data_IF_063472177330
#
_entry.id   IF_063472177330
#
_cell.length_a   1.000
_cell.length_b   1.000
_cell.length_c   1.000
_cell.angle_alpha   90.00
_cell.angle_beta   90.00
_cell.angle_gamma   90.00
#
_symmetry.space_group_name_H-M   'P 1'
#
loop_
_entity.id
_entity.type
_entity.pdbx_description
1 polymer ?
#
# COMPACT_ATOMS: atom_id res chain seq x y z
N UNK A 1 23.36 -1.33 12.44
CA UNK A 1 21.73 -1.68 13.20
C UNK A 1 20.79 -0.62 12.87
N UNK A 2 19.78 -0.85 12.68
CA UNK A 2 18.85 -0.60 12.21
C UNK A 2 17.69 0.62 13.22
N UNK A 3 18.10 1.47 13.37
CA UNK A 3 17.20 2.16 14.30
C UNK A 3 15.79 2.12 13.95
N UNK A 4 14.94 2.51 15.05
CA UNK A 4 13.75 2.46 15.04
C UNK A 4 13.02 4.14 15.00
N UNK A 5 13.36 4.30 14.12
CA UNK A 5 12.37 5.94 13.60
C UNK A 5 10.66 5.29 13.49
N UNK A 6 9.96 5.71 14.82
CA UNK A 6 8.62 5.87 15.26
C UNK A 6 8.63 7.22 14.92
N UNK A 7 8.55 7.85 13.50
CA UNK A 7 8.16 9.36 13.01
C UNK A 7 6.77 9.84 14.46
N UNK A 8 6.65 11.33 14.18
CA UNK A 8 6.36 12.08 14.90
C UNK A 8 4.34 11.95 14.15
N UNK A 9 3.42 11.37 14.65
CA UNK A 9 1.82 11.66 14.54
C UNK A 9 1.55 13.00 14.31
N UNK A 10 1.79 13.76 13.21
CA UNK A 10 1.38 15.25 13.46
C UNK A 10 -0.11 15.51 13.46
N UNK A 11 -0.87 14.64 12.72
CA UNK A 11 -2.42 14.77 12.81
C UNK A 11 -2.70 15.11 10.86
N UNK A 12 -2.10 15.23 10.09
CA UNK A 12 -1.87 15.73 8.82
C UNK A 12 -2.18 14.40 8.17
N UNK A 13 -2.98 14.76 6.86
CA UNK A 13 -3.09 13.19 5.70
C UNK A 13 -4.17 13.27 5.31
N UNK A 14 -4.28 13.04 4.31
CA UNK A 14 -5.45 12.58 3.66
C UNK A 14 -6.22 11.22 3.57
N UNK A 15 -7.51 10.68 3.89
CA UNK A 15 -7.98 9.24 3.75
C UNK A 15 -8.71 9.29 2.04
N UNK A 16 -8.54 7.85 1.40
CA UNK A 16 -9.27 7.30 0.88
C UNK A 16 -8.92 8.16 -0.65
N UNK A 17 -7.41 8.65 -0.86
CA UNK A 17 -7.47 9.40 -2.04
C UNK A 17 -6.29 8.14 -2.59
N UNK A 18 -6.14 8.30 -4.18
CA UNK A 18 -5.01 7.37 -4.93
C UNK A 18 -3.72 7.57 -4.20
N UNK A 19 -3.22 6.80 -4.06
CA UNK A 19 -1.44 7.08 -4.18
C UNK A 19 -0.55 6.13 -4.63
N UNK A 20 0.64 6.79 -4.91
CA UNK A 20 1.19 6.30 -5.84
C UNK A 20 2.87 6.21 -5.09
N UNK A 21 3.57 4.39 -5.36
CA UNK A 21 4.55 4.26 -4.66
C UNK A 21 5.38 3.55 -5.86
N UNK A 22 6.72 3.60 -5.91
CA UNK A 22 7.04 2.12 -6.78
C UNK A 22 7.19 2.24 -8.05
N UNK A 23 6.33 3.84 -8.61
CA UNK A 23 5.56 3.32 -9.97
C UNK A 23 4.16 2.72 -10.17
N UNK A 24 3.05 2.20 -8.81
CA UNK A 24 2.23 1.74 -8.94
C UNK A 24 1.24 2.64 -7.84
N UNK A 25 -0.37 2.63 -8.43
CA UNK A 25 -0.91 3.46 -8.39
C UNK A 25 -1.85 2.57 -7.39
N UNK A 26 -2.21 2.80 -6.18
CA UNK A 26 -2.78 2.29 -5.57
C UNK A 26 -4.57 3.53 -5.31
N UNK A 27 -5.56 2.47 -5.56
CA UNK A 27 -6.67 3.24 -5.66
C UNK A 27 -7.71 2.28 -4.59
N UNK A 28 -8.69 3.37 -3.35
CA UNK A 28 -9.12 2.91 -2.09
C UNK A 28 -10.45 1.82 -3.17
N UNK A 29 -10.63 1.01 -2.58
CA UNK A 29 -11.41 -0.20 -3.05
C UNK A 29 -10.05 -1.20 -3.56
N UNK A 30 -9.20 -1.02 -4.55
CA UNK A 30 -8.53 -2.17 -4.82
C UNK A 30 -7.70 -3.16 -3.68
N UNK A 31 -7.69 -4.56 -3.86
CA UNK A 31 -6.67 -5.48 -3.51
C UNK A 31 -5.40 -4.99 -3.55
N UNK A 32 -4.55 -5.71 -2.91
CA UNK A 32 -2.94 -5.42 -2.69
C UNK A 32 -2.73 -6.69 -2.44
N UNK A 33 -1.37 -7.49 -3.04
CA UNK A 33 -0.87 -8.71 -2.69
C UNK A 33 -0.09 -8.68 -2.97
N UNK A 34 1.15 -9.02 -1.71
CA UNK A 34 2.60 -8.94 -1.26
C UNK A 34 3.36 -10.14 -1.11
N UNK A 35 4.23 -10.46 -1.65
CA UNK A 35 5.63 -11.39 -1.57
C UNK A 35 6.70 -11.55 -1.35
N UNK A 36 7.33 -12.25 -1.24
CA UNK A 36 9.04 -12.31 -1.49
C UNK A 36 9.53 -11.81 -2.37
N UNK A 37 8.57 -11.72 -3.81
CA UNK A 37 8.60 -11.48 -5.24
C UNK A 37 8.16 -9.80 -5.30
N UNK A 38 7.27 -9.27 -4.76
CA UNK A 38 6.93 -8.41 -5.03
C UNK A 38 5.19 -7.97 -4.28
N UNK A 39 4.32 -6.99 -5.34
CA UNK A 39 3.11 -6.68 -4.87
C UNK A 39 2.71 -6.46 -6.44
N UNK A 40 1.69 -6.73 -6.13
CA UNK A 40 0.15 -6.20 -6.77
C UNK A 40 -0.97 -5.81 -6.71
N UNK A 41 -1.28 -4.72 -7.13
CA UNK A 41 -2.78 -4.41 -7.08
C UNK A 41 -3.90 -4.89 -8.10
N UNK A 42 -5.05 -5.27 -7.92
CA UNK A 42 -6.15 -5.82 -8.76
C UNK A 42 -7.48 -5.01 -8.12
N UNK A 43 -8.34 -4.74 -8.78
CA UNK A 43 -9.76 -4.50 -8.86
C UNK A 43 -10.50 -5.33 -8.78
N UNK A 44 -10.33 -6.23 -8.38
CA UNK A 44 -10.94 -7.37 -7.90
C UNK A 44 -10.20 -8.21 -6.81
N UNK A 45 -11.06 -9.51 -6.46
CA UNK A 45 -10.49 -10.24 -5.48
C UNK A 45 -9.71 -11.64 -6.40
N UNK A 46 -8.67 -11.72 -6.49
CA UNK A 46 -8.12 -13.02 -7.00
C UNK A 46 -8.38 -14.44 -6.42
N UNK A 47 -9.06 -15.43 -7.27
CA UNK A 47 -9.10 -16.81 -6.42
C UNK A 47 -7.52 -17.25 -6.71
N UNK A 48 -7.20 -17.60 -5.23
CA UNK A 48 -6.43 -18.29 -5.33
C UNK A 48 -6.91 -19.95 -5.48
N UNK A 49 -6.38 -20.58 -6.69
CA UNK A 49 -6.63 -22.07 -6.83
C UNK A 49 -6.39 -22.91 -5.72
#
# INVERSE_FOLDING_TARGET
GFERYRGQRKGVGELNIPVTFGGVTFNPGEFVYADDNGVVVSASEIELG
#
